data_IF_760048231592
#
_entry.id   IF_760048231592
#
_cell.length_a   1.000
_cell.length_b   1.000
_cell.length_c   1.000
_cell.angle_alpha   90.00
_cell.angle_beta   90.00
_cell.angle_gamma   90.00
#
_symmetry.space_group_name_H-M   'P 1'
#
loop_
_entity.id
_entity.type
_entity.pdbx_description
1 polymer ?
#
# COMPACT_ATOMS: atom_id res chain seq x y z
N UNK A 1 3.19 -4.13 10.01
CA UNK A 1 2.56 -4.32 9.40
C UNK A 1 2.57 -3.30 7.93
N UNK A 2 2.71 -3.39 7.44
CA UNK A 2 3.03 -2.79 6.01
C UNK A 2 1.55 -2.02 5.36
N UNK A 3 1.15 -1.03 5.80
CA UNK A 3 0.32 0.04 5.31
C UNK A 3 0.62 0.61 3.51
N UNK A 4 0.03 -0.03 3.17
CA UNK A 4 0.24 0.44 1.73
C UNK A 4 -0.70 1.28 1.07
N UNK A 5 -0.73 2.55 1.16
CA UNK A 5 -1.33 4.04 1.14
C UNK A 5 -1.43 4.58 -0.12
N UNK A 6 -2.21 4.48 -1.13
CA UNK A 6 -2.59 4.98 -2.42
C UNK A 6 -3.12 6.72 -2.14
N UNK A 7 -2.42 7.63 -2.79
CA UNK A 7 -2.10 8.89 -2.43
C UNK A 7 -3.20 9.68 -3.36
N UNK A 8 -4.64 10.03 -3.36
CA UNK A 8 -5.18 10.55 -4.55
C UNK A 8 -4.95 12.17 -3.69
N UNK A 9 -4.29 12.99 -4.80
CA UNK A 9 -4.22 14.46 -4.33
C UNK A 9 -3.43 14.95 -3.26
N UNK A 10 -2.72 15.83 -2.95
CA UNK A 10 -1.97 16.18 -1.68
C UNK A 10 -2.35 16.09 -0.47
N UNK A 11 -3.36 16.48 0.06
CA UNK A 11 -3.86 16.72 1.69
C UNK A 11 -4.79 15.29 2.08
N UNK A 12 -5.14 14.78 1.57
CA UNK A 12 -6.73 13.35 2.12
C UNK A 12 -5.97 12.10 1.53
N UNK A 13 -5.19 11.69 2.97
CA UNK A 13 -5.39 9.53 2.98
C UNK A 13 -6.20 9.58 2.61
N UNK A 14 -6.57 8.75 1.78
CA UNK A 14 -7.55 7.54 1.90
C UNK A 14 -7.40 6.85 3.18
N UNK A 15 -8.56 6.28 4.10
CA UNK A 15 -9.16 5.80 5.25
C UNK A 15 -9.24 3.80 4.64
N UNK A 16 -8.71 4.26 3.30
CA UNK A 16 -8.40 2.50 2.74
C UNK A 16 -7.25 1.64 3.31
N UNK A 17 -7.49 0.62 3.52
CA UNK A 17 -6.93 -0.44 3.84
C UNK A 17 -6.30 -0.91 2.13
N UNK A 18 -4.89 -0.84 2.15
CA UNK A 18 -5.01 -1.55 0.67
C UNK A 18 -3.80 -3.18 1.10
N UNK A 19 -4.20 -4.23 0.52
CA UNK A 19 -3.68 -5.48 0.54
C UNK A 19 -2.55 -6.17 -0.72
N UNK A 20 -1.96 -6.01 -1.28
CA UNK A 20 -1.59 -6.80 -2.47
C UNK A 20 -0.54 -7.94 -1.93
N UNK A 21 -0.33 -8.78 -3.12
CA UNK A 21 0.67 -10.10 -2.47
C UNK A 21 1.44 -10.25 -4.02
N UNK A 22 2.12 -9.23 -4.50
CA UNK A 22 3.19 -9.31 -5.53
C UNK A 22 4.86 -9.46 -5.33
N UNK A 23 5.06 -10.39 -6.15
CA UNK A 23 4.69 -10.68 -7.89
C UNK A 23 3.70 -11.46 -8.06
N UNK A 24 3.08 -12.02 -6.93
CA UNK A 24 1.92 -13.70 -7.49
C UNK A 24 0.84 -12.82 -7.77
N UNK A 25 0.39 -11.80 -7.43
CA UNK A 25 -0.92 -11.33 -7.60
C UNK A 25 -0.87 -9.77 -8.59
N UNK A 26 -1.32 -9.60 -9.79
CA UNK A 26 -1.18 -8.07 -9.98
C UNK A 26 -2.33 -7.58 -9.66
N UNK A 27 -2.82 -8.12 -8.47
CA UNK A 27 -4.78 -7.53 -7.96
C UNK A 27 -3.94 -6.70 -6.61
N UNK A 28 -4.78 -5.37 -6.72
CA UNK A 28 -4.51 -4.58 -5.13
C UNK A 28 -6.01 -4.59 -4.54
N UNK A 29 -6.24 -5.56 -3.53
CA UNK A 29 -7.40 -4.73 -3.04
C UNK A 29 -7.25 -3.91 -1.90
N UNK A 30 -8.25 -3.07 -1.53
CA UNK A 30 -8.57 -2.00 -1.26
C UNK A 30 -10.12 -2.33 -0.34
N UNK A 31 -9.64 -2.46 1.03
CA UNK A 31 -10.71 -2.08 1.84
C UNK A 31 -11.46 -0.91 2.75
N UNK A 32 -12.31 -0.15 2.93
CA UNK A 32 -12.44 0.86 3.47
C UNK A 32 -13.64 0.55 4.31
N UNK A 33 -13.86 1.29 5.62
CA UNK A 33 -14.79 1.17 6.21
C UNK A 33 -15.53 2.21 6.54
N UNK A 34 -17.32 2.00 6.40
CA UNK A 34 -18.16 3.50 6.58
C UNK A 34 -19.49 3.32 7.02
N UNK A 35 -19.94 3.71 8.38
CA UNK A 35 -21.42 3.39 9.04
C UNK A 35 -21.08 1.97 9.14
N UNK A 36 -19.77 1.35 10.12
CA UNK A 36 -19.83 -0.51 10.01
C UNK A 36 -20.01 -0.89 8.57
N UNK A 37 -20.60 -0.49 7.22
CA UNK A 37 -19.74 -1.02 6.45
C UNK A 37 -18.57 -1.82 6.01
N UNK A 38 -18.21 -2.43 5.33
CA UNK A 38 -17.03 -2.40 4.50
C UNK A 38 -17.33 -3.05 3.21
N UNK A 39 -16.63 -2.20 2.47
CA UNK A 39 -16.21 -1.48 0.97
C UNK A 39 -14.92 -2.24 0.71
N UNK A 40 -15.35 -2.85 -0.78
CA UNK A 40 -14.07 -3.91 -0.95
C UNK A 40 -14.15 -3.20 -2.59
N UNK A 41 -12.71 -3.19 -3.18
CA UNK A 41 -12.61 -2.43 -4.28
C UNK A 41 -11.15 -3.41 -5.27
N UNK A 42 -11.09 -3.60 -6.22
CA UNK A 42 -10.17 -4.38 -6.63
C UNK A 42 -9.33 -3.23 -7.48
N UNK A 43 -8.05 -3.12 -7.88
CA UNK A 43 -7.09 -2.52 -8.99
C UNK A 43 -6.25 -3.31 -9.36
N UNK A 44 -6.50 -3.33 -10.88
CA UNK A 44 -5.47 -4.24 -11.67
C UNK A 44 -4.52 -3.47 -12.32
N UNK A 45 -3.43 -4.24 -11.23
CA UNK A 45 -2.13 -3.39 -12.45
C UNK A 45 -2.12 -3.58 -13.58
N UNK A 46 -1.81 -2.45 -14.38
CA UNK A 46 -1.86 -2.60 -15.81
C UNK A 46 -0.39 -2.29 -16.25
N UNK A 47 0.75 -1.35 -15.68
CA UNK A 47 1.99 -0.69 -15.56
C UNK A 47 3.11 -1.38 -14.77
N UNK A 48 3.91 -1.78 -14.84
CA UNK A 48 4.87 -1.39 -13.10
C UNK A 48 5.80 -0.47 -13.60
N UNK A 49 5.79 0.22 -12.78
CA UNK A 49 6.97 1.52 -12.20
C UNK A 49 8.13 1.00 -12.54
N UNK A 50 9.48 1.75 -11.94
CA UNK A 50 10.61 1.37 -11.97
C UNK A 50 10.64 1.41 -10.26
N UNK A 51 11.07 0.32 -10.21
CA UNK A 51 11.52 -0.08 -8.61
C UNK A 51 12.67 1.04 -7.79
N UNK A 52 12.59 1.46 -7.10
CA UNK A 52 13.11 2.70 -6.72
C UNK A 52 14.56 1.72 -6.10
N UNK A 53 15.73 2.79 -6.34
CA UNK A 53 16.96 1.86 -5.76
C UNK A 53 17.64 1.82 -4.22
N UNK A 54 16.28 2.51 -3.81
CA UNK A 54 17.17 2.64 -2.16
C UNK A 54 15.82 2.63 -0.89
N UNK A 55 15.22 0.80 -1.08
CA UNK A 55 14.17 0.92 -0.79
C UNK A 55 14.21 0.51 0.49
N UNK A 56 13.06 0.98 1.51
CA UNK A 56 13.17 1.28 3.23
C UNK A 56 13.16 -0.18 4.08
N UNK A 57 14.22 -0.71 4.53
CA UNK A 57 13.56 -2.19 5.61
C UNK A 57 12.88 -1.81 6.57
N UNK A 58 11.95 -3.10 6.29
CA UNK A 58 10.94 -3.02 7.58
C UNK A 58 11.10 -4.68 8.07
N UNK A 59 10.70 -4.57 9.70
CA UNK A 59 10.55 -5.95 10.23
C UNK A 59 9.08 -5.95 10.65
N UNK A 60 8.50 -7.34 10.78
CA UNK A 60 7.64 -7.38 12.12
C UNK A 60 8.15 -7.34 13.26
N UNK A 61 6.89 -7.30 14.07
CA UNK A 61 7.07 -6.69 15.37
C UNK A 61 8.60 -7.59 16.27
N UNK A 62 8.90 -8.38 15.90
CA UNK A 62 9.84 -8.80 16.93
C UNK A 62 10.59 -8.22 16.50
N UNK A 63 11.54 -7.76 17.70
CA UNK A 63 13.08 -7.33 17.98
C UNK A 63 13.91 -8.66 17.42
N UNK A 64 15.01 -8.68 16.28
CA UNK A 64 15.58 -9.40 15.57
C UNK A 64 14.89 -10.15 14.86
N UNK A 65 13.73 -9.80 14.00
CA UNK A 65 13.45 -10.68 13.23
C UNK A 65 13.97 -10.10 12.26
N UNK A 66 13.84 -10.99 10.70
CA UNK A 66 13.73 -10.61 9.58
C UNK A 66 13.41 -9.55 8.80
N UNK A 67 14.54 -8.26 8.20
CA UNK A 67 14.23 -7.38 7.82
C UNK A 67 13.81 -7.58 6.25
N UNK A 68 12.70 -6.88 5.50
CA UNK A 68 12.53 -7.14 4.44
C UNK A 68 12.57 -5.72 3.59
N UNK A 69 12.65 -5.52 2.41
CA UNK A 69 12.38 -3.93 1.65
C UNK A 69 11.51 -4.24 1.46
N UNK A 70 10.73 -2.90 0.92
CA UNK A 70 9.42 -1.76 0.99
C UNK A 70 10.28 -1.29 0.21
N UNK A 71 9.61 -0.92 -1.19
CA UNK A 71 9.64 0.15 -1.92
C UNK A 71 9.10 1.63 -1.64
N UNK A 72 9.63 2.63 -1.37
CA UNK A 72 8.81 3.56 -0.70
C UNK A 72 8.97 4.49 -2.31
N UNK A 73 7.97 4.93 -2.48
CA UNK A 73 7.33 6.34 -3.48
C UNK A 73 7.60 5.36 -5.09
N UNK A 74 7.39 3.88 -5.33
CA UNK A 74 7.22 3.03 -6.20
C UNK A 74 5.83 3.52 -6.70
N UNK A 75 5.63 3.80 -7.89
CA UNK A 75 4.75 3.87 -8.81
C UNK A 75 4.05 2.92 -9.63
N UNK A 76 3.05 1.93 -9.51
CA UNK A 76 2.38 1.25 -10.51
C UNK A 76 0.83 1.75 -10.78
N UNK A 77 1.12 1.73 -12.39
CA UNK A 77 -0.14 1.77 -12.89
C UNK A 77 -1.62 0.93 -12.82
N UNK A 78 -3.00 1.55 -12.62
CA UNK A 78 -3.77 0.76 -12.08
C UNK A 78 -4.98 0.91 -13.23
N UNK A 79 -5.76 -0.17 -13.00
CA UNK A 79 -7.06 0.28 -14.05
C UNK A 79 -8.28 0.09 -12.91
N UNK A 80 -9.63 0.86 -12.55
CA UNK A 80 -10.53 0.26 -12.22
C UNK A 80 -11.67 0.93 -12.98
N UNK A 81 -12.44 0.17 -13.52
CA UNK A 81 -13.90 0.33 -14.60
C UNK A 81 -13.51 1.48 -15.75
N UNK A 82 -12.43 0.57 -16.04
CA UNK A 82 -11.79 1.55 -17.52
C UNK A 82 -11.25 2.68 -16.79
N UNK A 83 -11.05 2.89 -15.78
CA UNK A 83 -10.63 3.96 -15.59
C UNK A 83 -8.83 3.89 -15.36
N UNK A 84 -7.94 4.79 -15.65
CA UNK A 84 -6.21 4.44 -15.52
C UNK A 84 -6.36 5.49 -13.74
N UNK A 85 -5.35 5.32 -13.08
CA UNK A 85 -5.11 5.87 -12.00
C UNK A 85 -3.83 5.43 -11.60
N UNK A 86 -2.79 5.90 -10.69
CA UNK A 86 -1.58 5.60 -10.44
C UNK A 86 -1.63 5.34 -9.16
N UNK A 87 -1.19 4.26 -8.46
CA UNK A 87 -1.04 4.16 -7.11
C UNK A 87 0.40 3.65 -6.74
N UNK A 88 0.61 5.20 -5.74
CA UNK A 88 2.03 5.08 -5.03
C UNK A 88 1.99 4.93 -3.51
N UNK A 89 3.16 3.88 -3.78
CA UNK A 89 3.31 3.43 -2.31
C UNK A 89 4.21 4.47 -1.60
N UNK A 90 3.60 5.03 -0.50
CA UNK A 90 4.32 5.60 0.61
C UNK A 90 4.03 5.20 2.19
N UNK A 91 5.59 4.54 2.64
CA UNK A 91 6.04 4.13 3.80
C UNK A 91 5.75 5.11 4.62
N UNK A 92 5.06 5.11 5.67
CA UNK A 92 4.41 5.95 6.74
C UNK A 92 5.40 4.68 8.16
N UNK A 93 6.17 5.32 8.80
CA UNK A 93 6.84 4.63 10.06
C UNK A 93 5.26 4.63 11.09
N UNK A 94 4.82 3.92 11.41
CA UNK A 94 3.74 3.65 12.09
C UNK A 94 4.80 3.84 13.45
N UNK A 95 5.28 4.68 14.25
CA UNK A 95 5.76 5.17 15.70
C UNK A 95 4.18 5.02 16.74
N UNK A 96 3.44 3.95 16.52
CA UNK A 96 2.57 3.51 17.26
C UNK A 96 2.79 2.48 18.03
N UNK A 97 4.04 2.96 18.97
CA UNK A 97 4.29 1.49 20.15
C UNK A 97 2.90 2.28 21.21
N UNK A 98 1.41 1.65 21.38
CA UNK A 98 0.95 1.56 22.31
C UNK A 98 0.84 0.27 23.26
N UNK A 99 1.63 0.59 24.74
CA UNK A 99 1.69 -0.38 25.37
C UNK A 99 0.97 0.65 26.98
N UNK A 100 -0.21 0.51 26.47
CA UNK A 100 -0.91 0.57 28.15
C UNK A 100 -1.14 -0.87 28.43
#
# INVERSE_FOLDING_TARGET
>A
MAETIVSITETTFSSRVFTHDYPKSLKIEAHYQSNGQLFISYYNIISLGTYPSTPKLTQKSKNNAIQYPIPDNYIVETEIFERSLNCKTKYISNSKLNYN
#
